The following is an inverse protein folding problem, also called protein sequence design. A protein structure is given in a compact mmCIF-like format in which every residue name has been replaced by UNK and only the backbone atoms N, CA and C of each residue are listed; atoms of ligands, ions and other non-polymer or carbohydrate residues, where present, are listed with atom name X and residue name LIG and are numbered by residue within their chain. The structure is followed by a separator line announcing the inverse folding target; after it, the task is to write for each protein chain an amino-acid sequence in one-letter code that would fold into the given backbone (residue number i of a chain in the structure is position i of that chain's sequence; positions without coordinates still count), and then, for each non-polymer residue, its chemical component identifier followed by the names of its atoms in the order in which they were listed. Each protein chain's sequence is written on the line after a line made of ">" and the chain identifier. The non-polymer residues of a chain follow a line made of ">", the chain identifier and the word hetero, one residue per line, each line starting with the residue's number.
data_IF_387458497713
#
_entry.id   IF_387458497713
#
_cell.length_a   1.000
_cell.length_b   1.000
_cell.length_c   1.000
_cell.angle_alpha   90.00
_cell.angle_beta   90.00
_cell.angle_gamma   90.00
#
_symmetry.space_group_name_H-M   'P 1'
#
loop_
_entity.id
_entity.type
_entity.pdbx_description
1 polymer ?
#
# COMPACT_ATOMS: atom_id res chain seq x y z
N UNK A 1 -3.34 -0.53 7.19
CA UNK A 1 -3.18 -1.45 6.10
C UNK A 1 -3.76 -2.63 6.71
N UNK A 2 -4.80 -3.34 5.89
CA UNK A 2 -6.50 -4.41 6.17
C UNK A 2 -5.42 -4.93 5.87
N UNK A 3 -4.49 -5.78 5.30
CA UNK A 3 -4.28 -7.15 4.71
C UNK A 3 -3.45 -7.20 6.13
N UNK A 4 -2.54 -6.11 6.23
CA UNK A 4 -1.60 -6.34 8.18
C UNK A 4 -2.87 -6.65 9.11
N UNK A 5 -3.97 -6.03 9.28
CA UNK A 5 -4.64 -6.22 10.51
C UNK A 5 -5.13 -7.37 10.42
N UNK A 6 -5.83 -7.90 8.96
CA UNK A 6 -6.10 -9.62 8.69
C UNK A 6 -5.45 -10.25 9.18
N UNK A 7 -4.17 -10.04 8.99
CA UNK A 7 -3.23 -11.58 9.21
C UNK A 7 -2.77 -11.60 10.79
N UNK A 8 -3.03 -10.24 11.35
CA UNK A 8 -2.64 -10.31 12.69
C UNK A 8 -4.08 -10.97 13.69
N UNK A 9 -5.08 -10.88 12.84
CA UNK A 9 -6.39 -11.87 13.38
C UNK A 9 -6.00 -13.29 13.20
N UNK A 10 -5.77 -13.53 11.93
CA UNK A 10 -5.43 -15.02 11.45
C UNK A 10 -4.64 -15.46 12.70
N UNK A 11 -3.41 -14.88 13.33
CA UNK A 11 -2.26 -15.23 13.94
C UNK A 11 -2.54 -15.45 14.95
N UNK A 12 -3.74 -14.63 15.43
CA UNK A 12 -4.63 -14.08 17.08
C UNK A 12 -4.01 -13.56 17.65
N UNK A 13 -3.06 -12.82 17.05
CA UNK A 13 -2.37 -11.45 17.63
C UNK A 13 -3.27 -10.46 18.07
N UNK A 14 -4.58 -10.29 17.46
CA UNK A 14 -5.48 -9.44 17.31
C UNK A 14 -6.56 -9.84 17.70
N UNK A 15 -8.03 -9.01 18.32
CA UNK A 15 -9.27 -9.82 18.45
C UNK A 15 -10.02 -9.09 16.97
N UNK A 16 -10.53 -10.30 16.43
CA UNK A 16 -11.74 -9.97 15.38
C UNK A 16 -12.70 -8.80 15.69
N UNK A 17 -12.88 -8.67 17.08
CA UNK A 17 -13.80 -7.23 16.40
C UNK A 17 -13.64 -6.03 16.12
N UNK A 18 -11.92 -5.69 16.66
CA UNK A 18 -11.42 -4.86 16.10
C UNK A 18 -11.45 -4.76 14.37
N UNK A 19 -11.00 -5.99 13.89
CA UNK A 19 -10.83 -5.62 12.62
C UNK A 19 -11.49 -4.51 11.37
N UNK A 20 -12.80 -4.74 11.43
CA UNK A 20 -13.69 -4.10 10.69
C UNK A 20 -14.05 -2.22 11.49
N UNK A 21 -13.38 -2.20 12.59
CA UNK A 21 -12.82 -0.38 12.92
C UNK A 21 -11.60 -0.50 11.86
N UNK A 22 -10.69 -1.17 12.50
CA UNK A 22 -9.33 -0.61 11.59
C UNK A 22 -9.50 -0.23 10.18
N UNK A 23 -10.40 -1.26 9.38
CA UNK A 23 -10.32 -0.93 8.25
C UNK A 23 -10.94 0.35 8.02
N UNK A 24 -11.82 0.22 8.71
CA UNK A 24 -12.66 1.27 8.68
C UNK A 24 -12.03 2.78 8.76
N UNK A 25 -11.09 3.15 9.84
CA UNK A 25 -10.58 4.37 9.96
C UNK A 25 -9.56 4.07 8.97
N UNK A 26 -8.77 2.81 8.56
CA UNK A 26 -7.76 3.13 7.57
C UNK A 26 -8.21 3.63 6.24
N UNK A 27 -9.45 3.20 5.55
CA UNK A 27 -9.93 3.59 5.08
C UNK A 27 -10.09 4.96 4.75
N UNK A 28 -10.65 5.52 5.55
CA UNK A 28 -11.08 6.64 5.76
C UNK A 28 -10.27 7.86 6.08
N UNK A 29 -8.57 7.14 6.56
CA UNK A 29 -8.07 8.10 6.78
C UNK A 29 -6.70 8.18 5.29
N UNK A 30 -7.13 7.16 4.61
CA UNK A 30 -6.58 7.47 3.19
C UNK A 30 -7.38 8.02 2.05
N UNK A 31 -8.52 8.30 2.51
CA UNK A 31 -9.36 8.98 1.87
C UNK A 31 -9.19 10.65 2.15
N UNK A 32 -8.90 11.15 3.19
CA UNK A 32 -8.53 12.25 3.99
C UNK A 32 -7.61 12.67 3.49
N UNK A 33 -6.36 11.62 3.60
CA UNK A 33 -4.95 12.33 2.79
C UNK A 33 -4.88 12.38 1.23
N UNK A 34 -5.94 11.53 0.70
CA UNK A 34 -6.03 11.91 -0.90
C UNK A 34 -6.56 12.58 -0.90
N UNK A 35 -7.42 13.62 -0.40
CA UNK A 35 -8.02 14.94 -0.78
C UNK A 35 -7.43 15.98 0.12
N UNK A 36 -6.21 15.80 0.84
CA UNK A 36 -5.33 16.76 1.51
C UNK A 36 -4.53 16.85 0.14
N UNK A 37 -3.95 15.89 -0.25
CA UNK A 37 -2.86 15.84 -1.25
C UNK A 37 -3.18 16.49 -2.44
N UNK A 38 -4.36 16.03 -2.91
CA UNK A 38 -5.34 16.85 -4.04
C UNK A 38 -5.24 18.37 -3.87
N UNK A 39 -5.76 18.38 -2.91
CA UNK A 39 -5.53 20.38 -2.69
C UNK A 39 -4.45 20.71 -2.58
N UNK A 40 -3.43 19.95 -1.89
CA UNK A 40 -1.80 20.77 -1.74
C UNK A 40 -1.37 20.68 -3.30
N UNK A 41 -1.86 19.89 -4.10
CA UNK A 41 -1.39 19.84 -5.52
C UNK A 41 -2.43 20.31 -6.52
N UNK A 42 -3.32 20.80 -6.30
CA UNK A 42 -4.61 21.49 -7.26
C UNK A 42 -3.95 22.51 -8.53
N UNK A 43 -3.52 23.59 -7.84
CA UNK A 43 -2.69 24.32 -9.44
C UNK A 43 -1.73 23.37 -10.23
N UNK A 44 -0.96 22.48 -9.50
CA UNK A 44 -0.36 21.62 -10.27
C UNK A 44 -0.74 20.04 -11.01
N UNK A 45 -1.60 19.86 -10.90
CA UNK A 45 -2.29 18.91 -11.59
C UNK A 45 -3.38 19.71 -12.18
N UNK A 46 -4.10 21.09 -12.23
CA UNK A 46 -4.96 21.49 -13.04
C UNK A 46 -3.63 22.29 -14.11
N UNK A 47 -2.63 22.63 -13.78
CA UNK A 47 -1.63 22.97 -14.91
C UNK A 47 -1.34 21.92 -15.72
N UNK A 48 -1.03 20.64 -15.64
CA UNK A 48 0.06 19.58 -16.32
C UNK A 48 -1.52 18.44 -16.74
N UNK A 49 -2.63 18.68 -16.35
CA UNK A 49 -3.82 18.04 -17.00
C UNK A 49 -4.54 18.50 -18.13
N UNK A 50 -4.05 20.35 -18.13
CA UNK A 50 -5.23 20.95 -19.10
C UNK A 50 -6.32 21.25 -18.29
N UNK A 51 -6.06 20.95 -16.78
CA UNK A 51 -7.72 20.67 -16.13
C UNK A 51 -8.68 19.50 -17.06
N UNK A 52 -8.28 18.87 -17.73
CA UNK A 52 -8.61 17.18 -17.66
C UNK A 52 -8.30 16.12 -16.60
N UNK A 53 -8.88 16.12 -16.19
CA UNK A 53 -9.11 14.74 -14.95
C UNK A 53 -8.94 13.47 -15.75
N UNK A 54 -8.17 12.80 -16.43
CA UNK A 54 -8.28 11.10 -17.08
C UNK A 54 -7.70 10.51 -16.30
N UNK A 55 -8.20 8.90 -15.91
CA UNK A 55 -7.67 7.77 -15.77
C UNK A 55 -6.41 7.26 -16.49
N UNK A 56 -6.41 7.18 -18.10
CA UNK A 56 -5.61 6.85 -19.05
C UNK A 56 -5.00 8.04 -19.55
N UNK A 57 -3.89 7.79 -20.35
CA UNK A 57 -3.45 8.84 -21.39
C UNK A 57 -2.06 9.39 -20.63
N UNK A 58 -1.73 10.22 -21.69
CA UNK A 58 -0.20 10.71 -21.33
C UNK A 58 -0.21 11.59 -20.34
N UNK A 59 -1.80 12.25 -20.34
CA UNK A 59 -2.13 13.55 -18.91
C UNK A 59 -2.36 13.04 -18.02
N UNK A 60 -2.38 11.72 -17.46
CA UNK A 60 -3.30 10.75 -16.94
C UNK A 60 -2.90 11.34 -15.50
N UNK A 61 -3.91 11.37 -14.39
CA UNK A 61 -3.31 11.84 -12.88
C UNK A 61 -4.27 10.79 -11.59
N UNK A 62 -4.80 10.02 -12.33
CA UNK A 62 -5.43 9.00 -11.45
C UNK A 62 -4.78 8.27 -10.63
N UNK A 63 -3.87 8.40 -11.52
CA UNK A 63 -2.53 7.41 -10.92
C UNK A 63 -1.89 7.97 -9.17
N UNK A 64 -1.88 9.10 -9.49
CA UNK A 64 -1.39 9.79 -8.07
C UNK A 64 -1.87 9.38 -6.60
N UNK A 65 -3.29 8.71 -6.63
CA UNK A 65 -4.30 8.70 -6.05
C UNK A 65 -4.28 6.63 -5.22
N UNK A 66 -3.94 6.56 -6.70
CA UNK A 66 -4.53 4.54 -7.51
C UNK A 66 -3.61 4.41 -7.67
N UNK A 67 -2.94 2.75 -7.97
CA UNK A 67 -2.67 2.08 -8.37
C UNK A 67 -3.48 1.58 -10.19
N UNK A 68 -2.61 1.70 -11.17
CA UNK A 68 -3.03 1.10 -12.00
C UNK A 68 -2.00 -0.06 -12.61
N UNK A 69 -2.81 -0.97 -13.10
CA UNK A 69 -2.04 -2.14 -13.76
C UNK A 69 -1.41 -1.53 -15.12
N UNK A 70 0.14 -2.03 -15.55
CA UNK A 70 0.51 -2.20 -16.69
C UNK A 70 -0.01 -2.78 -17.94
N UNK A 71 -0.68 -2.17 -19.04
CA UNK A 71 -1.00 -2.24 -20.32
C UNK A 71 -0.88 -4.00 -20.49
N UNK A 72 -0.15 -4.36 -20.42
CA UNK A 72 0.31 -5.94 -20.93
C UNK A 72 -0.21 -6.67 -19.43
N UNK A 73 -0.50 -6.14 -18.30
CA UNK A 73 -0.94 -7.11 -17.36
C UNK A 73 -2.51 -7.04 -17.38
N UNK A 74 -2.38 -8.97 -17.41
CA UNK A 74 -3.82 -9.17 -17.13
C UNK A 74 -4.20 -9.46 -15.83
N UNK A 75 -5.10 -9.71 -15.57
CA UNK A 75 -6.22 -9.05 -14.03
C UNK A 75 -5.68 -10.90 -13.53
N UNK A 76 -5.29 -11.86 -13.67
CA UNK A 76 -4.94 -12.96 -12.67
C UNK A 76 -3.14 -12.66 -12.80
N UNK A 77 -2.66 -12.21 -13.50
CA UNK A 77 -1.36 -11.86 -13.39
C UNK A 77 -0.88 -10.66 -12.55
N UNK A 78 -2.06 -9.75 -11.96
CA UNK A 78 -2.04 -8.82 -10.99
C UNK A 78 -2.56 -8.96 -10.05
N UNK A 79 -3.36 -10.12 -9.85
CA UNK A 79 -3.96 -10.69 -8.70
C UNK A 79 -2.65 -11.57 -8.01
N UNK A 80 -1.56 -12.40 -8.76
CA UNK A 80 -0.47 -13.25 -8.48
C UNK A 80 0.39 -11.91 -8.00
N UNK A 81 0.56 -11.36 -8.48
CA UNK A 81 1.67 -10.27 -8.02
C UNK A 81 1.45 -9.35 -6.66
N UNK A 82 0.03 -8.75 -6.89
CA UNK A 82 -0.18 -8.32 -5.55
C UNK A 82 -0.77 -9.30 -4.49
N UNK A 83 -0.63 -11.00 -4.67
CA UNK A 83 -0.74 -11.42 -3.48
C UNK A 83 0.57 -11.99 -3.24
N UNK A 84 1.76 -12.22 -4.31
CA UNK A 84 3.22 -12.55 -3.54
C UNK A 84 3.75 -11.18 -3.06
N UNK A 85 3.44 -9.91 -3.49
CA UNK A 85 4.43 -8.62 -2.74
C UNK A 85 3.55 -8.68 -1.24
N UNK A 86 2.19 -8.69 -0.78
CA UNK A 86 1.77 -8.51 0.41
C UNK A 86 2.46 -9.65 0.98
N UNK A 87 2.21 -11.07 0.15
CA UNK A 87 2.59 -12.08 1.71
C UNK A 87 4.50 -11.72 1.70
N UNK A 88 5.26 -11.03 0.76
CA UNK A 88 6.68 -10.70 1.18
C UNK A 88 6.57 -9.25 2.31
N UNK A 89 5.73 -8.66 2.39
CA UNK A 89 5.95 -7.28 3.31
C UNK A 89 5.39 -8.42 4.33
N UNK A 90 4.02 -8.83 4.53
CA UNK A 90 3.97 -9.78 5.64
C UNK A 90 4.27 -10.61 6.62
N UNK A 91 5.43 -11.06 5.90
CA UNK A 91 6.71 -12.37 6.38
C UNK A 91 8.04 -11.09 6.94
N UNK A 92 8.04 -10.24 6.13
CA UNK A 92 9.06 -9.02 6.64
C UNK A 92 8.45 -8.48 7.88
N UNK A 93 7.45 -8.07 8.27
CA UNK A 93 7.04 -7.33 9.06
C UNK A 93 6.73 -8.37 10.35
N UNK A 94 6.18 -9.51 9.92
CA UNK A 94 6.48 -10.49 10.80
C UNK A 94 7.35 -10.88 11.48
N UNK A 95 8.01 -10.93 10.63
CA UNK A 95 9.43 -11.74 10.92
C UNK A 95 10.50 -10.45 12.22
N UNK A 96 10.08 -9.63 11.73
CA UNK A 96 10.81 -7.92 12.06
C UNK A 96 9.74 -7.93 13.69
N UNK A 97 8.85 -8.13 13.61
CA UNK A 97 8.01 -8.04 14.93
C UNK A 97 7.97 -9.37 16.19
N UNK A 98 8.58 -10.68 15.75
CA UNK A 98 8.74 -11.73 16.19
C UNK A 98 9.96 -11.34 17.15
N UNK A 99 10.09 -11.23 18.57
CA UNK A 99 10.74 -11.60 19.51
C UNK A 99 11.66 -12.81 19.72
N UNK A 100 11.20 -13.67 18.93
CA UNK A 100 12.12 -14.76 19.09
C UNK A 100 12.97 -14.87 18.17
N UNK A 101 12.90 -14.22 17.12
CA UNK A 101 13.97 -13.86 16.46
C UNK A 101 15.03 -12.93 16.77
N UNK A 102 15.94 -12.57 16.21
CA UNK A 102 17.12 -11.97 16.14
C UNK A 102 16.85 -10.17 17.26
N UNK A 103 17.20 -10.04 17.97
CA UNK A 103 16.68 -8.51 18.75
C UNK A 103 17.31 -7.94 18.05
N UNK A 104 16.40 -6.29 17.51
CA UNK A 104 16.67 -5.47 16.55
C UNK A 104 16.96 -3.94 18.27
N UNK A 105 17.85 -3.45 18.05
CA UNK A 105 17.24 -2.16 18.85
C UNK A 105 16.58 -1.78 18.65
N UNK A 106 15.52 -1.08 20.05
CA UNK A 106 14.89 -0.25 20.03
C UNK A 106 14.40 1.08 18.86
N UNK A 107 13.42 1.08 18.44
CA UNK A 107 13.24 1.99 17.11
C UNK A 107 13.84 1.87 15.46
N UNK A 108 14.38 0.76 15.58
CA UNK A 108 14.86 0.11 14.61
C UNK A 108 13.91 -0.13 13.26
N UNK A 109 12.78 -1.25 14.51
CA UNK A 109 11.83 -1.58 13.55
C UNK A 109 11.49 -0.79 12.67
N UNK A 110 10.66 0.31 12.52
CA UNK A 110 10.16 1.29 11.83
C UNK A 110 10.78 1.20 10.50
N UNK A 111 12.39 1.40 10.66
CA UNK A 111 12.97 2.14 9.71
C UNK A 111 13.18 0.92 8.49
N UNK A 112 13.29 -0.46 9.05
CA UNK A 112 13.36 -1.71 8.58
C UNK A 112 12.23 -2.29 7.57
N UNK A 113 11.05 -1.96 8.72
CA UNK A 113 9.66 -2.10 7.98
C UNK A 113 9.72 -1.32 6.60
N UNK A 114 10.20 0.20 6.78
CA UNK A 114 9.79 0.96 5.67
C UNK A 114 11.22 0.46 4.27
N UNK A 115 12.01 0.34 4.73
CA UNK A 115 13.19 -0.31 3.79
C UNK A 115 12.60 -1.63 3.41
N UNK A 116 11.58 -2.45 3.86
CA UNK A 116 11.19 -3.20 3.11
C UNK A 116 10.08 -3.03 2.32
N UNK A 117 9.16 -2.30 2.36
CA UNK A 117 8.56 -1.54 1.10
C UNK A 117 9.14 -0.92 0.36
N UNK A 118 10.44 -0.29 0.51
CA UNK A 118 11.25 0.13 -0.53
C UNK A 118 11.42 -0.77 -1.30
N UNK A 119 12.46 -2.16 -0.79
CA UNK A 119 13.01 -3.02 -1.82
C UNK A 119 11.49 -3.52 -2.29
N UNK A 120 10.35 -4.14 -1.69
CA UNK A 120 9.43 -4.03 -2.85
C UNK A 120 8.83 -3.83 -3.46
N UNK A 121 9.06 -2.29 -3.39
CA UNK A 121 8.52 -1.38 -4.45
C UNK A 121 9.43 -1.44 -5.64
N UNK A 122 10.68 -1.66 -5.68
CA UNK A 122 11.84 -1.45 -6.92
C UNK A 122 11.63 -2.61 -7.24
N UNK A 123 11.26 -3.81 -6.79
CA UNK A 123 11.66 -5.09 -7.34
C UNK A 123 10.61 -5.88 -7.48
N UNK A 124 9.48 -5.38 -7.37
CA UNK A 124 7.84 -5.70 -7.70
C UNK A 124 7.29 -4.95 -8.11
N UNK A 125 7.21 -2.93 -7.96
CA UNK A 125 6.31 -2.57 -8.38
C UNK A 125 5.73 -2.41 -9.82
N UNK A 126 7.01 -2.76 -10.70
CA UNK A 126 6.30 -2.68 -12.04
C UNK A 126 4.95 -3.29 -12.71
N UNK A 127 4.44 -4.14 -11.96
CA UNK A 127 3.34 -4.74 -13.09
C UNK A 127 2.30 -3.75 -12.26
N UNK A 128 1.78 -3.68 -11.11
CA UNK A 128 0.54 -3.17 -10.49
C UNK A 128 1.14 -2.07 -9.60
N UNK A 129 2.11 -1.43 -9.42
CA UNK A 129 2.26 -0.16 -8.99
C UNK A 129 2.62 -0.48 -7.44
N UNK A 130 2.85 -2.07 -6.47
CA UNK A 130 3.02 -2.36 -5.64
C UNK A 130 2.10 -2.26 -3.90
N UNK A 131 0.87 -2.26 -4.34
CA UNK A 131 -0.50 -1.53 -3.69
C UNK A 131 -0.23 -2.20 -2.52
N UNK A 132 0.15 -3.41 -2.14
CA UNK A 132 0.03 -3.88 -0.99
C UNK A 132 -0.66 -3.76 0.15
N UNK A 133 -1.83 -2.70 0.24
CA UNK A 133 -2.53 -2.38 1.51
C UNK A 133 -3.66 -1.96 0.33
N UNK A 134 -4.94 -2.90 0.94
CA UNK A 134 -6.26 -2.37 0.16
C UNK A 134 -7.11 -0.88 0.98
N UNK A 135 -6.43 -0.49 2.41
CA UNK A 135 -7.09 1.05 2.41
C UNK A 135 -6.26 1.94 1.68
#
# INVERSE_FOLDING_TARGET
>A
NPAVSLSLCVLGRHPWIKLPFYIFFQVFGAFLAAATVGLQYYDAIQAYSGGKLTVTGPTATAGIFSTYPADYLSVWGGVVDQVIGTAALLLCVLALGDQRNSSLPDGLQPVLVGAAVLVIGISMGANSGYALNPA
#
